data_IF_391823315136
#
_entry.id   IF_391823315136
#
_cell.length_a   1.000
_cell.length_b   1.000
_cell.length_c   1.000
_cell.angle_alpha   90.00
_cell.angle_beta   90.00
_cell.angle_gamma   90.00
#
_symmetry.space_group_name_H-M   'P 1'
#
loop_
_entity.id
_entity.type
_entity.pdbx_description
1 polymer ?
#
# COMPACT_ATOMS: atom_id res chain seq x y z
N UNK A 1 34.45 -0.57 -0.37
CA UNK A 1 33.06 -1.58 -0.74
C UNK A 1 32.46 -0.37 -0.32
N UNK A 2 31.30 -0.11 -1.58
CA UNK A 2 30.52 0.78 -2.38
C UNK A 2 29.32 0.07 -1.42
N UNK A 3 28.18 1.07 -0.76
CA UNK A 3 26.81 0.82 -0.67
C UNK A 3 26.57 2.29 -0.37
N UNK A 4 26.74 2.86 -1.83
CA UNK A 4 25.71 4.19 -1.93
C UNK A 4 24.33 3.56 -1.89
N UNK A 5 23.48 4.14 -0.61
CA UNK A 5 22.04 4.14 -0.86
C UNK A 5 21.92 4.86 -1.57
N UNK A 6 21.12 4.09 -2.91
CA UNK A 6 20.69 5.08 -3.72
C UNK A 6 19.36 5.57 -3.41
N UNK A 7 19.07 6.58 -2.55
CA UNK A 7 17.84 6.94 -2.16
C UNK A 7 17.04 6.31 -3.55
N UNK A 8 16.19 5.25 -3.23
CA UNK A 8 15.13 4.72 -3.54
C UNK A 8 13.91 6.25 -3.37
N UNK A 9 13.66 7.15 -4.16
CA UNK A 9 12.49 7.99 -4.39
C UNK A 9 11.14 6.95 -4.31
N UNK A 10 11.03 6.85 -2.98
CA UNK A 10 9.74 5.80 -2.31
C UNK A 10 8.81 7.11 -2.36
N UNK A 11 8.02 6.98 -3.12
CA UNK A 11 6.86 7.57 -3.41
C UNK A 11 6.02 6.88 -1.63
N UNK A 12 5.33 7.94 -1.12
CA UNK A 12 4.80 7.73 0.52
C UNK A 12 2.96 8.16 0.01
N UNK A 13 2.43 7.16 0.76
CA UNK A 13 1.20 7.71 0.18
C UNK A 13 0.30 7.94 1.43
N UNK A 14 -0.84 8.24 1.97
CA UNK A 14 -1.52 8.38 2.92
C UNK A 14 -2.52 6.97 3.17
N UNK A 15 -2.44 6.03 3.93
CA UNK A 15 -3.76 5.29 4.18
C UNK A 15 -4.48 5.72 5.21
N UNK A 16 -5.85 5.03 5.08
CA UNK A 16 -6.84 5.26 6.45
C UNK A 16 -6.52 3.65 6.87
N UNK A 17 -6.51 3.61 8.76
CA UNK A 17 -7.14 1.91 9.03
C UNK A 17 -8.04 2.20 9.91
N UNK A 18 -9.56 1.43 10.10
CA UNK A 18 -10.12 1.33 10.48
C UNK A 18 -9.99 -0.26 11.04
N UNK A 19 -10.35 -0.26 12.44
CA UNK A 19 -10.52 -0.98 13.28
C UNK A 19 -11.71 -1.45 13.68
N UNK A 20 -12.03 -2.65 13.40
CA UNK A 20 -13.20 -3.41 13.35
C UNK A 20 -13.15 -4.72 14.56
N UNK A 21 -14.09 -5.01 15.06
CA UNK A 21 -14.42 -6.10 15.85
C UNK A 21 -13.64 -7.33 15.20
N UNK A 22 -13.54 -7.58 14.18
CA UNK A 22 -12.65 -8.69 13.33
C UNK A 22 -11.30 -8.61 12.80
N UNK A 23 -10.91 -7.33 12.91
CA UNK A 23 -9.30 -6.94 12.24
C UNK A 23 -9.48 -5.28 12.15
N UNK A 24 -8.45 -5.34 10.88
CA UNK A 24 -8.31 -3.95 10.11
C UNK A 24 -8.55 -4.03 9.03
N UNK A 25 -9.18 -3.14 8.72
CA UNK A 25 -9.84 -2.05 7.38
C UNK A 25 -8.61 -1.63 7.00
N UNK A 26 -7.82 -1.57 5.93
CA UNK A 26 -7.33 -0.54 5.08
C UNK A 26 -7.23 -0.53 3.82
N UNK A 27 -7.15 1.19 3.82
CA UNK A 27 -7.54 1.95 2.03
C UNK A 27 -6.32 2.74 2.26
N UNK A 28 -5.75 3.23 0.46
CA UNK A 28 -4.96 4.02 0.08
C UNK A 28 -5.55 5.39 -0.21
N UNK A 29 -5.77 6.35 0.59
CA UNK A 29 -6.78 7.55 0.00
C UNK A 29 -6.59 8.14 -1.10
N UNK A 30 -4.79 8.40 -1.28
CA UNK A 30 -4.56 8.83 -2.80
C UNK A 30 -4.92 7.87 -4.27
N UNK A 31 -5.49 6.67 -4.03
CA UNK A 31 -5.97 5.68 -4.69
C UNK A 31 -7.40 4.92 -3.99
N UNK A 32 -8.60 5.40 -4.73
CA UNK A 32 -9.15 4.37 -4.21
C UNK A 32 -9.70 3.45 -5.09
N UNK A 33 -9.92 2.29 -3.93
CA UNK A 33 -10.43 0.78 -4.76
C UNK A 33 -9.06 0.10 -4.33
N UNK A 34 -7.82 0.58 -3.81
CA UNK A 34 -6.54 0.26 -3.49
C UNK A 34 -6.95 -0.15 -1.46
N UNK A 35 -7.41 -1.11 -1.54
CA UNK A 35 -8.13 -1.71 -0.25
C UNK A 35 -7.66 -3.36 0.26
N UNK A 36 -7.33 -3.24 1.81
CA UNK A 36 -7.33 -4.67 2.61
C UNK A 36 -7.91 -4.85 3.74
N UNK A 37 -7.80 -6.30 4.03
CA UNK A 37 -8.63 -6.59 5.11
C UNK A 37 -7.62 -7.53 5.84
N UNK A 38 -6.93 -7.50 7.47
CA UNK A 38 -6.54 -8.28 8.21
C UNK A 38 -6.58 -8.26 9.64
N UNK A 39 -6.29 -9.39 10.23
CA UNK A 39 -6.73 -9.16 11.04
C UNK A 39 -5.66 -8.67 12.60
N UNK A 40 -4.86 -7.62 12.04
CA UNK A 40 -3.75 -7.10 12.56
C UNK A 40 -3.49 -6.24 11.69
N UNK A 41 -3.08 -4.80 12.45
CA UNK A 41 -2.44 -3.97 11.92
C UNK A 41 -1.06 -4.12 11.24
N UNK A 42 -0.51 -4.81 11.20
CA UNK A 42 0.99 -5.35 10.83
C UNK A 42 1.01 -5.92 9.40
N UNK A 43 0.39 -6.71 9.44
CA UNK A 43 0.03 -7.57 8.35
C UNK A 43 -1.03 -6.79 7.15
N UNK A 44 -2.28 -6.17 7.70
CA UNK A 44 -3.04 -4.95 6.71
C UNK A 44 -1.72 -4.04 6.37
N UNK A 45 -0.72 -4.04 7.20
CA UNK A 45 -0.01 -2.90 6.03
C UNK A 45 0.80 -3.28 5.04
N UNK A 46 1.33 -4.62 5.27
CA UNK A 46 2.22 -5.27 4.53
C UNK A 46 1.02 -5.57 3.27
N UNK A 47 0.46 -6.38 3.70
CA UNK A 47 -0.70 -6.38 2.28
C UNK A 47 -1.44 -5.27 1.42
N UNK A 48 -1.90 -3.82 2.29
CA UNK A 48 -1.78 -2.72 1.44
C UNK A 48 -0.71 -2.17 0.82
N UNK A 49 0.30 -2.58 0.98
CA UNK A 49 1.51 -1.93 0.32
C UNK A 49 1.92 -2.72 -1.18
N UNK A 50 1.79 -4.17 -1.23
CA UNK A 50 0.94 -4.75 -2.19
C UNK A 50 0.01 -4.88 -3.06
N UNK A 51 -1.04 -4.43 -2.17
CA UNK A 51 -2.24 -4.23 -3.50
C UNK A 51 -1.78 -2.32 -4.25
N UNK A 52 -1.21 -1.96 -3.52
CA UNK A 52 -0.49 -0.64 -4.55
C UNK A 52 0.33 -0.88 -5.25
N UNK A 53 1.25 -1.73 -5.34
CA UNK A 53 1.97 -1.94 -6.24
C UNK A 53 0.93 -2.77 -7.44
N UNK A 54 0.06 -3.08 -6.87
CA UNK A 54 -0.88 -4.17 -8.20
C UNK A 54 -1.16 -3.02 -9.15
N UNK A 55 -2.15 -2.02 -8.02
CA UNK A 55 -2.62 -0.91 -8.52
C UNK A 55 -2.03 0.13 -9.39
N UNK A 56 -0.53 0.07 -9.35
CA UNK A 56 0.50 1.17 -9.95
C UNK A 56 0.81 0.20 -10.71
N UNK A 57 0.85 -0.78 -11.13
CA UNK A 57 1.59 -1.82 -12.27
C UNK A 57 -0.24 -1.70 -13.22
N UNK A 58 -0.93 -1.71 -12.64
CA UNK A 58 -2.23 -1.96 -13.58
C UNK A 58 -2.68 -0.86 -13.77
N UNK A 59 -2.00 0.25 -13.35
CA UNK A 59 -2.21 1.71 -14.30
C UNK A 59 -1.39 2.15 -15.23
N UNK A 60 -0.28 1.36 -15.14
CA UNK A 60 1.33 1.49 -15.96
C UNK A 60 0.71 1.01 -17.11
N UNK A 61 -0.11 -0.37 -16.66
CA UNK A 61 -0.11 -0.86 -18.13
C UNK A 61 -1.51 -0.38 -18.98
N UNK A 62 -2.38 0.31 -18.48
CA UNK A 62 -3.50 0.67 -18.93
C UNK A 62 -3.06 2.33 -19.46
N UNK A 63 -1.89 2.47 -19.56
CA UNK A 63 -1.09 3.94 -19.81
C UNK A 63 -1.31 4.91 -19.20
N UNK A 64 -2.05 5.02 -17.97
CA UNK A 64 -2.08 6.22 -17.17
C UNK A 64 -1.14 6.58 -16.33
#
# INVERSE_FOLDING_TARGET
MVDEKKERNMIIYKAMYKFINEGVHAEVLDFPGTITFSHNLQKARQLLASALVDMAETNLMQGE
#
